data_IF_826263164875
#
_entry.id   IF_826263164875
#
_cell.length_a   1.000
_cell.length_b   1.000
_cell.length_c   1.000
_cell.angle_alpha   90.00
_cell.angle_beta   90.00
_cell.angle_gamma   90.00
#
_symmetry.space_group_name_H-M   'P 1'
#
loop_
_entity.id
_entity.type
_entity.pdbx_description
1 polymer ?
#
# COMPACT_ATOMS: atom_id res chain seq x y z
N UNK A 1 22.05 -39.12 -18.31
CA UNK A 1 20.61 -38.71 -18.48
C UNK A 1 20.64 -37.24 -17.63
N UNK A 2 20.34 -36.34 -18.61
CA UNK A 2 20.47 -34.83 -17.67
C UNK A 2 19.01 -34.72 -17.57
N UNK A 3 18.59 -34.55 -16.23
CA UNK A 3 17.16 -34.27 -15.72
C UNK A 3 17.10 -32.80 -16.01
N UNK A 4 15.76 -32.51 -16.63
CA UNK A 4 15.30 -31.55 -17.13
C UNK A 4 15.07 -30.56 -16.00
N UNK A 5 15.46 -29.04 -16.02
CA UNK A 5 14.97 -28.05 -15.19
C UNK A 5 13.46 -28.22 -14.14
N UNK A 6 12.62 -28.57 -14.79
CA UNK A 6 11.52 -29.16 -14.73
C UNK A 6 11.24 -30.24 -13.45
N UNK A 7 12.18 -30.97 -13.32
CA UNK A 7 12.51 -32.23 -12.53
C UNK A 7 13.35 -31.90 -11.52
N UNK A 8 13.56 -30.49 -10.94
CA UNK A 8 14.01 -30.01 -10.00
C UNK A 8 13.09 -29.65 -8.52
N UNK A 9 13.32 -30.36 -7.55
CA UNK A 9 12.39 -30.10 -6.57
C UNK A 9 12.41 -28.27 -5.93
N UNK A 10 10.91 -27.83 -6.17
CA UNK A 10 10.98 -26.23 -5.69
C UNK A 10 10.69 -26.70 -3.87
N UNK A 11 11.92 -26.18 -3.54
CA UNK A 11 11.74 -25.44 -2.06
C UNK A 11 10.76 -24.40 -1.69
N UNK A 12 10.17 -24.51 -0.74
CA UNK A 12 9.27 -22.89 -0.68
C UNK A 12 10.06 -22.39 0.50
N UNK A 13 11.82 -22.79 1.07
CA UNK A 13 12.67 -22.22 1.40
C UNK A 13 13.94 -21.84 0.94
N UNK A 14 14.43 -21.07 0.62
CA UNK A 14 16.11 -20.40 0.12
C UNK A 14 16.94 -20.59 1.14
N UNK A 15 17.70 -21.27 1.58
CA UNK A 15 18.97 -20.76 2.46
C UNK A 15 20.29 -20.16 1.78
N UNK A 16 20.75 -19.75 2.53
CA UNK A 16 22.11 -18.74 2.35
C UNK A 16 22.98 -19.70 1.54
N UNK A 17 23.13 -20.95 1.81
CA UNK A 17 24.13 -22.48 1.48
C UNK A 17 23.05 -22.76 -0.41
N UNK A 18 22.12 -22.42 -0.39
CA UNK A 18 21.42 -22.84 -1.45
C UNK A 18 21.86 -22.53 -3.11
N UNK A 19 22.44 -23.05 -4.28
CA UNK A 19 22.84 -22.58 -5.66
C UNK A 19 22.06 -22.48 -6.52
N UNK A 20 21.84 -21.69 -7.39
CA UNK A 20 21.03 -21.35 -8.39
C UNK A 20 21.81 -21.94 -9.34
N UNK A 21 21.07 -22.39 -10.87
CA UNK A 21 21.98 -22.39 -12.29
C UNK A 21 21.07 -21.04 -12.62
N UNK A 22 22.70 -20.68 -13.31
CA UNK A 22 22.64 -19.49 -13.80
C UNK A 22 23.19 -19.64 -15.45
N UNK A 23 22.06 -19.09 -16.28
CA UNK A 23 22.99 -19.13 -17.85
C UNK A 23 23.81 -17.83 -17.90
N UNK A 24 24.94 -18.15 -18.51
CA UNK A 24 25.45 -16.75 -18.78
C UNK A 24 26.45 -17.24 -20.19
N UNK A 25 26.96 -16.13 -21.03
CA UNK A 25 27.24 -16.30 -22.41
C UNK A 25 28.49 -17.46 -22.32
N UNK A 26 28.93 -17.61 -20.93
CA UNK A 26 29.96 -18.49 -20.93
C UNK A 26 29.74 -19.87 -20.49
N UNK A 27 27.93 -19.94 -20.56
CA UNK A 27 27.37 -21.46 -20.22
C UNK A 27 26.99 -21.52 -18.69
N UNK A 28 26.21 -22.99 -18.78
CA UNK A 28 25.47 -22.67 -16.96
C UNK A 28 26.72 -22.61 -16.03
N UNK A 29 26.40 -21.81 -14.56
CA UNK A 29 27.37 -22.09 -13.63
C UNK A 29 26.60 -22.61 -12.42
N UNK A 30 26.83 -22.53 -11.24
CA UNK A 30 25.56 -22.67 -10.33
C UNK A 30 26.47 -21.20 -9.22
N UNK A 31 25.70 -20.51 -8.53
CA UNK A 31 25.80 -19.10 -8.23
C UNK A 31 25.27 -19.63 -6.94
N UNK A 32 25.75 -19.33 -5.71
CA UNK A 32 25.12 -19.26 -4.36
C UNK A 32 23.63 -18.26 -4.28
N UNK A 33 22.86 -18.52 -3.59
CA UNK A 33 21.88 -17.69 -2.85
C UNK A 33 22.50 -16.40 -2.57
N UNK A 34 23.18 -16.52 -1.61
CA UNK A 34 24.28 -15.18 -1.63
C UNK A 34 24.75 -14.11 -2.56
N UNK A 35 24.73 -14.81 -3.85
CA UNK A 35 25.19 -14.02 -4.57
C UNK A 35 24.00 -13.14 -6.02
N UNK A 36 22.76 -13.89 -5.58
CA UNK A 36 21.95 -13.76 -6.29
C UNK A 36 21.24 -12.17 -5.38
N UNK A 37 20.98 -11.10 -6.10
CA UNK A 37 20.91 -9.77 -5.19
C UNK A 37 19.18 -9.44 -5.11
N UNK A 38 19.27 -10.25 -3.60
CA UNK A 38 17.34 -10.27 -3.29
C UNK A 38 17.00 -8.98 -2.99
N UNK A 39 17.61 -7.71 -3.40
CA UNK A 39 17.64 -6.69 -3.38
C UNK A 39 17.05 -5.85 -4.25
N UNK A 40 16.66 -6.70 -5.73
CA UNK A 40 16.42 -6.46 -6.36
C UNK A 40 14.89 -6.88 -6.94
N UNK A 41 14.37 -7.51 -6.21
CA UNK A 41 13.12 -7.99 -6.66
C UNK A 41 11.65 -7.23 -6.84
N UNK A 42 11.34 -7.01 -8.29
CA UNK A 42 10.26 -5.66 -8.13
C UNK A 42 9.00 -6.74 -8.39
N UNK A 43 8.71 -7.66 -7.93
CA UNK A 43 7.53 -8.59 -8.15
C UNK A 43 7.51 -8.84 -9.70
N UNK A 44 6.29 -9.74 -10.22
CA UNK A 44 6.10 -10.31 -11.02
C UNK A 44 4.52 -9.94 -11.30
N UNK A 45 4.11 -9.93 -12.71
CA UNK A 45 2.66 -10.03 -12.47
C UNK A 45 1.74 -11.05 -12.42
N UNK A 46 0.75 -11.20 -11.68
CA UNK A 46 0.02 -12.67 -10.98
C UNK A 46 -0.87 -13.04 -12.14
N UNK A 47 -1.40 -11.73 -12.89
CA UNK A 47 -2.02 -12.85 -14.20
C UNK A 47 -1.54 -13.38 -15.16
N UNK A 48 0.10 -13.18 -15.12
CA UNK A 48 0.62 -14.07 -16.11
C UNK A 48 1.24 -15.04 -15.41
N UNK A 49 1.50 -15.33 -13.65
CA UNK A 49 2.33 -16.61 -13.46
C UNK A 49 0.97 -17.51 -13.21
N UNK A 50 0.30 -16.42 -12.68
CA UNK A 50 -1.15 -17.70 -12.06
C UNK A 50 -2.32 -18.36 -13.24
N UNK A 51 -2.02 -17.53 -14.49
CA UNK A 51 -3.03 -17.33 -15.70
C UNK A 51 -3.98 -18.72 -15.67
N UNK A 52 -3.75 -19.98 -15.49
CA UNK A 52 -4.18 -21.03 -15.44
C UNK A 52 -4.93 -21.60 -14.30
N UNK A 53 -4.75 -20.74 -12.95
CA UNK A 53 -5.77 -20.96 -11.72
C UNK A 53 -6.96 -19.42 -11.81
N UNK A 54 -6.25 -18.83 -12.53
CA UNK A 54 -7.16 -17.26 -12.19
C UNK A 54 -8.23 -17.49 -13.55
N UNK A 55 -7.93 -18.23 -14.42
CA UNK A 55 -9.03 -18.76 -15.85
C UNK A 55 -10.31 -19.67 -14.76
N UNK A 56 -10.00 -20.07 -13.74
CA UNK A 56 -10.65 -21.61 -12.71
C UNK A 56 -11.38 -20.55 -12.25
N UNK A 57 -10.93 -19.24 -11.59
CA UNK A 57 -11.97 -18.19 -11.15
C UNK A 57 -12.60 -17.06 -11.81
N UNK A 58 -12.18 -17.10 -12.88
CA UNK A 58 -12.86 -16.24 -14.62
C UNK A 58 -12.27 -14.81 -14.03
N UNK A 59 -11.92 -14.35 -12.97
CA UNK A 59 -10.78 -13.10 -12.96
C UNK A 59 -10.06 -12.82 -11.63
N UNK A 60 -8.73 -12.10 -11.77
CA UNK A 60 -8.06 -12.01 -10.75
C UNK A 60 -8.43 -11.95 -9.34
N UNK A 61 -9.46 -10.68 -9.31
CA UNK A 61 -9.83 -10.11 -7.89
C UNK A 61 -10.37 -11.55 -7.31
N UNK A 62 -11.40 -12.45 -7.85
CA UNK A 62 -11.99 -13.26 -6.89
C UNK A 62 -11.13 -14.72 -6.55
N UNK A 63 -9.81 -14.98 -7.52
CA UNK A 63 -8.97 -15.77 -7.24
C UNK A 63 -8.14 -15.49 -5.92
N UNK A 64 -7.62 -13.49 -5.99
CA UNK A 64 -6.49 -13.52 -4.64
C UNK A 64 -7.40 -13.35 -3.39
N UNK A 65 -8.77 -13.23 -3.70
CA UNK A 65 -9.96 -12.78 -2.76
C UNK A 65 -10.10 -14.76 -2.05
N UNK A 66 -9.98 -15.55 -2.83
CA UNK A 66 -10.16 -17.11 -2.30
C UNK A 66 -9.24 -17.59 -1.74
N UNK A 67 -7.43 -17.19 -2.58
CA UNK A 67 -6.73 -17.59 -1.74
C UNK A 67 -6.66 -16.59 -0.34
N UNK A 68 -6.48 -15.69 0.02
CA UNK A 68 -6.69 -14.70 1.07
C UNK A 68 -7.67 -15.13 1.99
N UNK A 69 -8.51 -15.80 1.61
CA UNK A 69 -9.59 -16.20 2.37
C UNK A 69 -9.46 -17.69 2.86
N UNK A 70 -8.82 -18.31 2.38
CA UNK A 70 -8.02 -19.41 2.58
C UNK A 70 -6.88 -19.80 3.21
N UNK A 71 -6.35 -18.70 3.79
CA UNK A 71 -5.03 -18.24 3.97
C UNK A 71 -3.85 -18.73 2.97
N UNK A 72 -4.22 -19.16 1.72
CA UNK A 72 -3.15 -19.91 0.79
C UNK A 72 -2.74 -18.78 0.22
N UNK A 73 -0.95 -18.71 0.86
CA UNK A 73 -0.26 -17.43 0.42
C UNK A 73 0.61 -17.98 -0.72
N UNK A 74 0.69 -19.20 -0.72
CA UNK A 74 1.88 -20.55 -1.55
C UNK A 74 1.82 -19.50 -2.52
N UNK A 75 3.46 -19.44 -3.26
CA UNK A 75 3.68 -18.54 -4.14
C UNK A 75 3.47 -17.29 -4.82
N UNK A 76 2.80 -16.54 -3.59
CA UNK A 76 2.63 -15.23 -3.64
C UNK A 76 3.77 -14.55 -2.71
N UNK A 77 4.14 -12.97 -3.51
CA UNK A 77 5.64 -12.69 -2.95
C UNK A 77 4.44 -11.08 -1.97
N UNK A 78 5.43 -10.61 -1.33
CA UNK A 78 5.43 -9.17 -1.49
C UNK A 78 5.97 -8.17 -2.89
N UNK A 79 5.01 -6.97 -2.94
CA UNK A 79 4.91 -6.67 -4.10
C UNK A 79 5.31 -7.22 -6.06
N UNK A 80 4.42 -8.50 -5.28
CA UNK A 80 3.71 -9.06 -6.72
C UNK A 80 2.73 -8.58 -7.02
N UNK A 81 2.41 -8.01 -8.16
CA UNK A 81 1.12 -6.98 -8.66
C UNK A 81 0.09 -7.68 -9.84
N UNK A 82 -0.72 -6.85 -9.78
CA UNK A 82 -2.14 -7.66 -10.41
C UNK A 82 -2.32 -5.78 -11.05
N UNK A 83 -2.32 -5.73 -12.55
CA UNK A 83 -2.46 -4.77 -13.18
C UNK A 83 -4.14 -4.60 -13.27
N UNK A 84 -4.85 -3.18 -13.59
CA UNK A 84 -6.19 -2.97 -13.89
C UNK A 84 -5.94 -1.56 -14.22
N UNK A 85 -7.38 -1.34 -14.42
CA UNK A 85 -7.39 0.15 -14.89
C UNK A 85 -8.99 1.13 -13.97
N UNK A 86 -8.36 2.18 -13.96
CA UNK A 86 -9.16 3.18 -13.18
C UNK A 86 -9.61 4.43 -13.92
N UNK A 87 -10.41 4.94 -14.36
CA UNK A 87 -10.99 5.86 -15.47
C UNK A 87 -10.03 6.03 -15.97
N UNK A 88 -9.94 4.23 -17.18
CA UNK A 88 -9.00 4.81 -18.08
C UNK A 88 -7.25 4.42 -17.93
N UNK A 89 -6.78 4.86 -16.75
CA UNK A 89 -5.89 4.35 -16.58
C UNK A 89 -5.21 3.05 -16.10
N UNK A 90 -4.48 2.88 -16.48
CA UNK A 90 -3.60 1.40 -16.05
C UNK A 90 -2.76 1.27 -14.41
N UNK A 91 -3.67 0.97 -13.45
CA UNK A 91 -2.90 1.18 -12.39
C UNK A 91 -2.02 -0.55 -11.96
N UNK A 92 -0.86 -0.53 -11.53
CA UNK A 92 -0.43 -1.80 -10.94
C UNK A 92 -0.75 -1.87 -9.16
N UNK A 93 -1.60 -2.79 -9.06
CA UNK A 93 -1.43 -2.99 -7.57
C UNK A 93 -0.80 -3.82 -7.02
N UNK A 94 0.76 -3.75 -5.89
CA UNK A 94 1.44 -4.44 -5.31
C UNK A 94 0.99 -4.89 -4.20
N UNK A 95 0.76 -6.17 -3.67
CA UNK A 95 0.73 -7.38 -2.63
C UNK A 95 2.00 -5.80 -1.68
N UNK A 96 1.53 -5.54 -0.66
CA UNK A 96 1.63 -4.64 0.57
C UNK A 96 1.84 -5.24 1.18
N UNK A 97 1.40 -6.04 2.14
CA UNK A 97 1.82 -7.52 2.94
C UNK A 97 0.41 -8.10 2.95
N UNK A 98 0.62 -9.37 3.70
CA UNK A 98 0.07 -10.56 3.98
C UNK A 98 -0.50 -10.47 5.45
N UNK A 99 -1.84 -10.58 6.08
CA UNK A 99 -2.60 -9.81 7.24
C UNK A 99 -1.97 -8.92 8.15
N UNK A 100 -1.58 -8.14 7.23
CA UNK A 100 -1.44 -6.86 8.22
C UNK A 100 -2.84 -6.31 9.25
N UNK A 101 -2.32 -6.01 10.51
CA UNK A 101 -2.93 -5.45 11.60
C UNK A 101 -4.21 -6.52 12.31
N UNK A 102 -3.74 -7.73 11.75
CA UNK A 102 -4.37 -9.23 12.32
C UNK A 102 -4.76 -9.32 13.83
N UNK A 103 -3.55 -8.47 14.36
CA UNK A 103 -3.42 -8.56 15.73
C UNK A 103 -3.84 -7.44 16.47
N UNK A 104 -3.95 -6.07 15.46
CA UNK A 104 -3.88 -5.07 16.13
C UNK A 104 -5.35 -4.10 15.22
N UNK A 105 -6.48 -4.95 15.56
CA UNK A 105 -7.53 -4.11 15.06
C UNK A 105 -8.44 -4.27 16.07
N UNK A 106 -10.00 -3.56 15.62
CA UNK A 106 -11.24 -4.19 17.08
C UNK A 106 -12.05 -4.56 16.16
N UNK A 107 -11.91 -5.57 15.18
CA UNK A 107 -12.44 -6.30 14.30
C UNK A 107 -11.68 -7.72 14.13
N UNK A 108 -12.47 -9.06 13.90
CA UNK A 108 -12.30 -10.15 13.69
C UNK A 108 -11.70 -9.83 12.27
N UNK A 109 -10.79 -10.22 11.92
CA UNK A 109 -9.94 -10.13 10.30
C UNK A 109 -10.22 -11.78 10.22
N UNK A 110 -10.72 -12.26 8.98
CA UNK A 110 -10.62 -13.29 8.44
C UNK A 110 -9.04 -13.11 7.44
N UNK A 111 -8.66 -14.20 6.79
CA UNK A 111 -7.32 -14.14 5.77
C UNK A 111 -7.62 -13.02 5.03
N UNK A 112 -6.82 -12.12 4.84
CA UNK A 112 -6.57 -11.02 3.96
C UNK A 112 -4.99 -10.48 3.26
N UNK A 113 -4.93 -9.60 2.02
CA UNK A 113 -3.90 -9.30 1.72
C UNK A 113 -4.15 -7.88 1.63
N UNK A 114 -3.07 -7.25 1.76
CA UNK A 114 -3.36 -5.10 1.67
C UNK A 114 -2.19 -5.29 -0.30
N UNK A 115 -3.07 -4.45 -0.79
CA UNK A 115 -2.51 -3.89 -1.98
C UNK A 115 -2.50 -2.38 -1.98
N UNK A 116 -1.03 -1.82 -2.49
CA UNK A 116 -1.21 -0.51 -3.09
C UNK A 116 -0.89 -0.31 -4.09
N UNK A 117 -1.00 0.83 -5.02
CA UNK A 117 -1.00 0.95 -6.18
C UNK A 117 0.87 1.41 -6.54
N UNK A 118 1.66 0.42 -7.43
CA UNK A 118 3.20 0.87 -7.78
C UNK A 118 3.72 2.04 -8.07
N UNK A 119 2.28 2.93 -8.19
CA UNK A 119 2.73 4.48 -8.85
C UNK A 119 1.55 5.14 -8.11
N UNK A 120 1.17 6.66 -8.37
CA UNK A 120 0.95 7.05 -7.93
C UNK A 120 -0.81 7.26 -8.87
N UNK A 121 -2.21 7.49 -8.85
CA UNK A 121 -2.65 8.19 -9.67
C UNK A 121 -2.47 8.83 -10.46
N UNK A 122 -2.89 9.38 -11.34
CA UNK A 122 -2.05 10.54 -12.60
C UNK A 122 -2.98 11.54 -12.48
N UNK A 123 -3.52 11.98 -10.87
CA UNK A 123 -4.01 13.13 -10.98
C UNK A 123 -4.06 13.72 -9.53
N UNK A 124 -3.25 15.15 -9.28
CA UNK A 124 -3.03 15.83 -8.68
C UNK A 124 -4.25 16.07 -7.62
N UNK A 125 -4.25 15.83 -6.00
CA UNK A 125 -5.29 16.15 -5.50
C UNK A 125 -5.03 16.68 -4.09
N UNK A 126 -5.74 17.89 -3.35
CA UNK A 126 -5.30 18.66 -2.82
C UNK A 126 -5.74 17.45 -1.21
N UNK A 127 -5.07 17.73 -0.27
CA UNK A 127 -5.50 16.71 1.10
C UNK A 127 -7.09 17.77 1.70
N UNK A 128 -6.77 18.90 1.32
CA UNK A 128 -7.72 19.97 1.84
C UNK A 128 -7.76 21.09 1.24
N UNK A 129 -9.36 22.12 0.63
CA UNK A 129 -9.29 22.81 -0.26
C UNK A 129 -9.34 24.03 0.53
N UNK A 130 -8.81 24.00 1.59
CA UNK A 130 -7.81 25.17 2.38
C UNK A 130 -7.15 24.56 2.91
N UNK A 131 -6.20 25.49 3.37
CA UNK A 131 -4.99 24.98 3.96
C UNK A 131 -5.40 24.94 5.74
N UNK A 132 -6.11 23.95 6.00
CA UNK A 132 -6.21 23.43 7.38
C UNK A 132 -6.25 21.79 7.23
N UNK A 133 -5.43 21.24 8.41
CA UNK A 133 -5.28 20.00 8.40
C UNK A 133 -6.00 18.99 9.35
N UNK A 134 -7.07 20.37 10.23
CA UNK A 134 -8.05 19.79 11.85
C UNK A 134 -8.92 18.75 11.14
N UNK A 135 -9.07 17.88 12.21
CA UNK A 135 -10.74 16.96 12.06
C UNK A 135 -11.84 18.48 12.45
N UNK A 136 -12.65 17.61 12.78
CA UNK A 136 -14.10 18.60 12.84
C UNK A 136 -13.62 18.65 14.34
N UNK A 137 -14.44 19.76 15.03
CA UNK A 137 -13.92 20.36 16.19
C UNK A 137 -14.38 19.27 17.42
N UNK A 138 -15.67 18.41 16.97
CA UNK A 138 -16.29 17.36 17.87
C UNK A 138 -16.14 16.25 17.49
N UNK A 139 -14.76 15.57 16.79
CA UNK A 139 -14.71 14.43 18.02
C UNK A 139 -14.55 13.41 16.17
N UNK A 140 -13.80 14.07 15.22
CA UNK A 140 -13.21 13.95 13.85
C UNK A 140 -12.11 13.54 13.67
N UNK A 141 -11.35 12.52 13.08
CA UNK A 141 -10.46 12.34 12.77
C UNK A 141 -9.71 13.17 11.49
N UNK A 142 -8.75 13.88 11.48
CA UNK A 142 -8.77 14.77 10.46
C UNK A 142 -8.58 14.30 8.90
N UNK A 143 -8.14 12.69 8.46
CA UNK A 143 -8.36 12.36 7.23
C UNK A 143 -9.77 12.10 6.93
N UNK A 144 -10.39 12.02 7.79
CA UNK A 144 -11.92 11.45 8.13
C UNK A 144 -12.93 12.29 7.76
N UNK A 145 -11.85 13.77 7.64
CA UNK A 145 -12.87 14.80 7.22
C UNK A 145 -12.56 15.51 5.81
N UNK A 146 -11.43 14.89 5.49
CA UNK A 146 -10.34 15.59 4.25
C UNK A 146 -11.33 15.39 2.81
N UNK A 147 -10.80 16.59 2.27
CA UNK A 147 -11.18 16.49 0.65
C UNK A 147 -10.21 14.95 -0.04
N UNK A 148 -9.11 14.46 0.30
CA UNK A 148 -8.58 13.56 0.57
C UNK A 148 -9.29 12.01 -0.21
N UNK A 149 -9.79 11.66 1.49
CA UNK A 149 -10.90 11.20 1.63
C UNK A 149 -12.30 11.01 1.46
N UNK A 150 -12.81 11.84 0.73
CA UNK A 150 -13.92 12.45 0.18
C UNK A 150 -13.35 11.92 -1.64
N UNK A 151 -12.14 11.84 -1.86
CA UNK A 151 -11.98 11.61 -3.73
C UNK A 151 -11.87 10.10 -3.76
N UNK A 152 -11.18 9.16 -2.44
CA UNK A 152 -11.34 7.86 -2.40
C UNK A 152 -12.51 7.29 -2.38
N UNK A 153 -13.59 8.24 -1.60
CA UNK A 153 -14.49 7.62 -1.86
C UNK A 153 -15.55 7.37 -3.34
N UNK A 154 -15.35 8.69 -3.74
CA UNK A 154 -15.28 8.96 -4.99
C UNK A 154 -15.35 7.81 -6.01
N UNK A 155 -13.91 7.74 -5.68
CA UNK A 155 -13.70 6.60 -6.63
C UNK A 155 -13.87 5.18 -6.46
N UNK A 156 -15.06 4.99 -5.66
CA UNK A 156 -14.87 3.22 -5.04
C UNK A 156 -16.27 2.62 -6.32
N UNK A 157 -17.17 3.92 -6.77
CA UNK A 157 -18.24 3.47 -7.25
C UNK A 157 -17.46 2.77 -8.94
N UNK A 158 -16.33 3.43 -9.21
CA UNK A 158 -15.77 3.59 -10.82
C UNK A 158 -14.66 2.21 -10.97
N UNK A 159 -14.30 1.51 -9.45
CA UNK A 159 -14.01 0.34 -9.38
C UNK A 159 -14.35 -0.38 -10.14
N UNK A 160 -13.65 -1.68 -11.14
CA UNK A 160 -14.17 -2.39 -11.64
C UNK A 160 -15.01 -3.81 -10.83
N UNK A 161 -16.35 -3.80 -10.94
CA UNK A 161 -17.36 -4.86 -10.09
C UNK A 161 -16.86 -6.17 -9.48
N UNK A 162 -15.70 -6.67 -9.67
CA UNK A 162 -14.89 -8.29 -9.17
C UNK A 162 -14.46 -7.39 -8.36
N UNK A 163 -13.12 -6.16 -8.29
CA UNK A 163 -11.90 -5.75 -7.39
C UNK A 163 -12.69 -5.14 -6.43
N UNK A 164 -14.05 -4.57 -6.91
CA UNK A 164 -14.96 -3.82 -5.59
C UNK A 164 -15.97 -4.72 -5.09
N UNK A 165 -16.46 -6.03 -5.39
CA UNK A 165 -16.90 -6.99 -4.80
C UNK A 165 -15.60 -7.82 -3.71
N UNK A 166 -14.11 -8.04 -4.26
CA UNK A 166 -13.34 -8.44 -3.61
C UNK A 166 -12.70 -7.78 -2.32
N UNK A 167 -12.54 -5.99 -2.26
CA UNK A 167 -12.52 -5.69 -1.29
C UNK A 167 -13.13 -5.49 -0.07
N UNK A 168 -12.74 -5.28 1.10
CA UNK A 168 -13.15 -5.12 2.38
C UNK A 168 -12.81 -3.64 2.89
N UNK A 169 -13.45 -3.19 3.95
CA UNK A 169 -12.83 -1.97 4.65
C UNK A 169 -11.96 -2.18 5.17
N UNK A 170 -10.98 -1.07 5.12
CA UNK A 170 -9.63 -1.04 6.63
C UNK A 170 -10.27 -0.51 7.66
N UNK A 171 -9.88 -0.44 8.88
CA UNK A 171 -10.38 0.13 10.13
C UNK A 171 -9.05 0.74 10.53
N UNK A 172 -8.65 1.27 11.01
CA UNK A 172 -7.59 2.34 11.79
C UNK A 172 -7.72 3.18 12.83
N UNK A 173 -7.00 2.65 13.56
CA UNK A 173 -6.99 3.54 15.18
C UNK A 173 -6.85 4.94 15.01
N UNK A 174 -7.48 6.05 14.90
CA UNK A 174 -6.74 7.63 14.64
C UNK A 174 -6.82 8.51 16.09
N UNK A 175 -5.67 9.33 15.91
CA UNK A 175 -5.88 10.36 16.89
C UNK A 175 -7.34 11.25 16.35
N UNK A 176 -7.93 11.73 17.23
CA UNK A 176 -9.11 12.50 16.70
C UNK A 176 -8.35 14.45 17.58
N UNK A 177 -8.10 14.72 16.63
CA UNK A 177 -7.77 16.67 16.43
C UNK A 177 -8.54 17.59 16.73
N UNK A 178 -8.70 18.93 16.87
CA UNK A 178 -9.55 19.62 17.00
C UNK A 178 -8.64 21.25 17.33
N UNK A 179 -8.85 22.10 16.37
CA UNK A 179 -8.71 23.47 16.69
C UNK A 179 -9.32 24.08 17.95
N UNK A 180 -8.22 24.80 19.14
CA UNK A 180 -8.76 25.87 19.79
C UNK A 180 -7.73 27.42 19.06
N UNK A 181 -9.51 28.04 18.75
CA UNK A 181 -8.71 29.29 18.17
C UNK A 181 -8.04 28.83 16.74
N UNK A 182 -6.56 29.10 16.59
CA UNK A 182 -5.50 29.46 15.76
C UNK A 182 -4.72 28.08 15.76
N UNK A 183 -4.61 27.08 16.75
CA UNK A 183 -3.57 26.55 17.27
C UNK A 183 -4.55 24.79 17.23
N UNK A 184 -3.88 23.87 16.30
CA UNK A 184 -4.34 22.74 16.29
C UNK A 184 -3.60 21.97 17.90
N UNK A 185 -4.63 21.06 18.06
CA UNK A 185 -4.55 20.54 19.49
C UNK A 185 -4.77 19.05 19.27
N UNK A 186 -3.89 18.20 19.97
CA UNK A 186 -3.52 17.09 19.63
C UNK A 186 -4.84 16.34 20.97
N UNK A 187 -5.84 15.77 20.73
CA UNK A 187 -6.64 15.29 21.79
C UNK A 187 -5.88 14.10 22.19
N UNK A 188 -6.65 13.61 23.07
CA UNK A 188 -5.93 12.33 23.77
C UNK A 188 -7.14 11.40 23.42
N UNK A 189 -7.88 11.76 23.08
CA UNK A 189 -8.83 11.03 22.39
C UNK A 189 -8.35 10.06 21.18
N UNK A 190 -8.58 8.63 21.45
CA UNK A 190 -8.63 7.67 19.91
C UNK A 190 -9.52 6.83 19.83
N UNK A 191 -10.11 6.75 18.04
CA UNK A 191 -11.04 6.31 18.02
C UNK A 191 -11.05 5.35 16.79
N UNK A 192 -11.35 4.60 16.47
CA UNK A 192 -11.46 3.48 15.35
C UNK A 192 -12.13 3.96 13.99
N UNK A 193 -11.84 4.06 13.06
CA UNK A 193 -12.48 4.52 11.99
C UNK A 193 -12.15 3.81 10.77
N UNK A 194 -13.33 3.84 10.24
CA UNK A 194 -13.69 3.03 9.10
C UNK A 194 -12.74 3.55 7.81
N UNK A 195 -11.69 3.84 7.55
CA UNK A 195 -10.91 3.94 6.22
C UNK A 195 -11.57 3.60 4.63
N UNK A 196 -12.45 2.54 4.69
CA UNK A 196 -13.83 2.49 3.50
C UNK A 196 -12.40 1.29 2.59
N UNK A 197 -13.21 1.25 1.47
CA UNK A 197 -12.23 0.71 0.10
C UNK A 197 -11.11 1.16 -0.37
N UNK A 198 -10.97 2.39 -0.29
CA UNK A 198 -9.57 3.04 -1.07
C UNK A 198 -9.24 3.91 0.39
N UNK A 199 -7.76 4.17 0.21
CA UNK A 199 -7.43 4.69 1.62
C UNK A 199 -6.02 5.09 0.84
N UNK A 200 -5.14 6.15 1.84
CA UNK A 200 -3.81 6.19 1.79
C UNK A 200 -3.18 5.59 2.77
N UNK A 201 -2.08 5.14 2.32
CA UNK A 201 -1.30 4.58 3.67
C UNK A 201 -1.27 5.61 5.01
N UNK A 202 -1.19 5.26 6.22
CA UNK A 202 -0.28 6.37 7.25
C UNK A 202 1.37 6.07 7.39
N UNK A 203 2.10 6.84 7.79
CA UNK A 203 3.25 7.40 8.03
C UNK A 203 4.05 6.13 8.48
N UNK A 204 3.41 5.82 9.62
CA UNK A 204 4.01 4.76 10.19
C UNK A 204 3.97 2.98 9.83
N UNK A 205 2.90 3.31 8.69
CA UNK A 205 2.54 1.83 7.58
C UNK A 205 3.82 1.84 6.82
N UNK A 206 4.43 3.04 6.33
CA UNK A 206 5.47 3.25 5.22
C UNK A 206 6.97 3.61 6.18
N UNK A 207 7.03 3.94 7.10
CA UNK A 207 8.47 4.74 7.23
C UNK A 207 8.60 3.72 8.72
N UNK A 208 7.55 2.90 9.13
CA UNK A 208 7.69 2.20 10.69
C UNK A 208 8.04 3.09 11.82
N UNK A 209 7.67 4.24 11.60
CA UNK A 209 7.22 4.91 12.75
C UNK A 209 7.19 6.44 12.47
N UNK A 210 6.36 7.13 13.21
CA UNK A 210 6.27 8.81 12.98
C UNK A 210 7.35 9.28 13.01
N UNK A 211 7.10 9.97 11.83
CA UNK A 211 8.10 10.90 11.71
C UNK A 211 8.13 12.65 11.58
N UNK A 212 7.19 13.03 11.07
CA UNK A 212 5.95 14.49 10.78
C UNK A 212 5.34 14.76 11.85
N UNK A 213 3.84 12.92 11.60
CA UNK A 213 2.92 12.88 12.36
C UNK A 213 2.96 12.83 14.27
N UNK A 214 4.43 12.92 14.66
CA UNK A 214 4.27 13.09 15.87
C UNK A 214 4.08 11.98 16.99
N UNK A 215 3.74 12.30 18.08
CA UNK A 215 4.07 10.90 19.04
C UNK A 215 2.27 10.74 19.29
N UNK A 216 1.75 11.31 18.49
CA UNK A 216 -0.18 10.77 18.67
C UNK A 216 0.01 10.31 17.19
N UNK A 217 1.20 9.40 16.19
CA UNK A 217 0.49 9.02 14.85
C UNK A 217 -0.93 8.27 15.03
N UNK A 218 -1.59 8.33 14.42
CA UNK A 218 -2.47 7.03 13.58
C UNK A 218 -1.97 6.21 13.38
N UNK A 219 -2.79 5.04 13.02
CA UNK A 219 -2.36 3.65 12.64
C UNK A 219 -2.32 2.64 13.26
N UNK A 220 -1.94 1.42 13.05
CA UNK A 220 -1.87 0.29 13.69
C UNK A 220 -0.91 -0.34 13.82
N UNK A 221 0.28 0.57 14.05
CA UNK A 221 1.90 0.28 14.08
C UNK A 221 2.67 -0.46 13.16
N UNK A 222 1.81 -1.23 12.24
CA UNK A 222 2.75 -2.12 11.44
C UNK A 222 3.11 -1.48 9.77
N UNK A 223 4.40 -1.56 9.77
CA UNK A 223 4.95 -1.21 8.66
C UNK A 223 4.37 -2.24 7.26
N UNK A 224 4.27 -2.10 6.26
CA UNK A 224 4.29 -2.83 5.40
C UNK A 224 5.39 -3.22 4.68
N UNK A 225 5.76 -4.51 4.71
CA UNK A 225 6.77 -5.21 4.18
C UNK A 225 6.75 -4.58 2.50
N UNK A 226 6.08 -3.88 1.62
CA UNK A 226 6.58 -3.66 0.46
C UNK A 226 7.14 -2.11 0.95
N UNK A 227 7.69 -1.80 1.74
CA UNK A 227 8.29 -0.57 2.11
C UNK A 227 9.41 -0.84 2.85
N UNK A 228 9.67 -1.95 3.16
CA UNK A 228 11.09 -2.34 3.77
C UNK A 228 12.47 -2.12 2.75
N UNK A 229 12.05 -1.78 1.50
CA UNK A 229 13.38 -1.24 0.32
C UNK A 229 12.70 0.19 0.19
N UNK A 230 13.59 1.27 0.36
CA UNK A 230 13.44 2.35 0.55
C UNK A 230 12.74 2.85 -1.07
N UNK A 231 13.00 2.04 -1.95
CA UNK A 231 12.96 2.05 -3.60
C UNK A 231 11.44 2.22 -3.71
N UNK A 232 10.58 1.29 -2.65
CA UNK A 232 9.30 1.23 -2.82
C UNK A 232 8.39 2.61 -2.38
N UNK A 233 9.14 2.99 -1.94
CA UNK A 233 8.46 4.57 -1.43
C UNK A 233 8.86 5.30 -3.11
N UNK A 234 9.00 5.52 -3.80
CA UNK A 234 9.77 6.14 -5.19
C UNK A 234 8.42 5.49 -5.92
N UNK A 235 6.91 6.34 -5.97
CA UNK A 235 6.41 6.47 -6.92
C UNK A 235 6.53 7.38 -8.48
N UNK A 236 5.73 7.05 -9.45
CA UNK A 236 5.36 7.95 -10.41
C UNK A 236 4.58 8.34 -10.42
N UNK A 237 3.71 9.54 -11.37
CA UNK A 237 3.07 10.20 -11.77
C UNK A 237 2.35 8.88 -13.31
N UNK A 238 1.46 8.06 -12.38
CA UNK A 238 0.94 7.14 -13.36
C UNK A 238 2.05 6.28 -13.67
N UNK A 239 1.77 4.89 -14.43
CA UNK A 239 2.69 4.14 -15.06
C UNK A 239 3.30 4.78 -16.50
N UNK A 240 5.21 4.82 -15.86
CA UNK A 240 5.76 5.59 -16.76
C UNK A 240 5.98 6.83 -16.80
N UNK A 241 5.20 7.67 -15.98
CA UNK A 241 5.49 8.81 -15.85
C UNK A 241 6.47 9.39 -15.06
N UNK A 242 6.64 10.74 -14.44
CA UNK A 242 8.02 11.05 -13.98
C UNK A 242 7.52 11.08 -12.39
N UNK A 243 8.59 10.61 -11.52
CA UNK A 243 8.62 10.78 -9.87
C UNK A 243 7.80 11.60 -9.52
N UNK A 244 7.02 11.23 -8.51
CA UNK A 244 5.92 12.59 -7.95
C UNK A 244 5.84 12.57 -6.59
N UNK A 245 5.64 13.25 -5.98
CA UNK A 245 5.03 12.79 -4.39
C UNK A 245 3.84 12.87 -4.19
N UNK A 246 3.24 12.22 -2.51
CA UNK A 246 2.39 11.05 -3.07
C UNK A 246 2.08 11.50 -1.18
N UNK A 247 0.65 11.44 -1.44
CA UNK A 247 -0.13 11.75 0.44
C UNK A 247 0.07 10.26 0.95
N UNK A 248 0.08 10.59 2.87
CA UNK A 248 -0.12 9.65 3.76
C UNK A 248 -1.50 10.50 3.94
N UNK A 249 -2.45 9.74 4.96
CA UNK A 249 -3.35 9.82 5.30
C UNK A 249 -2.68 10.68 6.93
N UNK A 250 -2.07 11.09 7.47
CA UNK A 250 -1.59 11.99 8.74
C UNK A 250 -1.45 13.25 8.78
N UNK A 251 -2.22 13.96 9.60
CA UNK A 251 -1.86 15.14 9.74
C UNK A 251 -0.62 15.54 10.64
N UNK A 252 0.42 16.45 10.04
CA UNK A 252 1.89 16.61 11.46
C UNK A 252 1.27 17.17 12.06
N UNK A 253 1.88 16.84 13.62
CA UNK A 253 1.89 17.34 14.51
C UNK A 253 2.42 18.80 14.80
N UNK A 254 1.78 19.42 15.55
CA UNK A 254 2.12 20.62 16.16
C UNK A 254 1.71 21.69 14.86
N UNK A 255 1.09 21.45 14.16
CA UNK A 255 0.67 22.20 12.64
C UNK A 255 -0.66 21.77 12.76
N UNK A 256 -1.31 23.51 12.41
CA UNK A 256 -3.23 23.59 11.78
C UNK A 256 -2.92 23.49 10.32
N UNK A 257 -1.87 23.45 9.42
CA UNK A 257 -2.28 23.43 8.15
C UNK A 257 -1.40 22.53 7.38
N UNK A 258 -0.44 21.47 7.80
CA UNK A 258 0.54 20.56 7.17
C UNK A 258 0.14 18.87 7.32
N UNK A 259 0.66 19.16 6.62
CA UNK A 259 -0.25 17.09 6.31
C UNK A 259 1.21 16.28 6.02
N UNK A 260 1.43 14.78 6.37
CA UNK A 260 2.25 13.98 5.79
C UNK A 260 2.19 13.57 4.42
N UNK A 261 3.60 13.18 3.94
CA UNK A 261 3.17 12.94 2.61
C UNK A 261 4.62 12.52 2.23
N UNK A 262 4.90 11.43 1.19
CA UNK A 262 6.30 10.89 0.63
C UNK A 262 7.05 11.98 -0.61
N UNK A 263 8.02 12.32 -0.51
CA UNK A 263 8.62 12.71 -1.39
C UNK A 263 8.96 12.26 -2.61
N UNK A 264 9.10 12.66 -3.79
CA UNK A 264 9.46 12.56 -5.04
C UNK A 264 11.09 11.21 -4.94
N UNK A 265 11.75 11.51 -4.16
CA UNK A 265 12.99 10.46 -3.79
C UNK A 265 12.85 9.81 -2.90
N UNK A 266 11.76 9.79 -1.95
CA UNK A 266 11.61 8.66 -1.02
C UNK A 266 11.65 9.00 0.24
N UNK A 267 11.46 10.32 0.89
CA UNK A 267 11.74 10.57 2.27
C UNK A 267 10.01 11.02 2.79
N UNK A 268 9.83 10.91 3.99
CA UNK A 268 9.38 11.54 4.46
C UNK A 268 9.22 12.87 4.52
N UNK A 269 8.20 13.57 4.44
CA UNK A 269 7.82 15.13 4.40
C UNK A 269 6.58 16.00 4.80
N UNK A 270 6.36 17.13 5.34
CA UNK A 270 5.01 17.91 5.39
C UNK A 270 4.91 18.45 4.61
N UNK A 271 3.68 19.05 4.19
CA UNK A 271 3.22 19.97 3.18
C UNK A 271 1.86 20.48 3.66
N UNK A 272 1.53 21.95 3.02
CA UNK A 272 0.57 22.65 2.95
C UNK A 272 -0.59 21.19 2.53
N UNK A 273 -1.88 21.39 3.03
CA UNK A 273 -2.68 20.77 2.99
C UNK A 273 -3.36 20.95 1.69
N UNK A 274 -3.33 21.79 1.45
CA UNK A 274 -4.25 22.59 0.02
C UNK A 274 -2.87 22.34 -1.09
N UNK A 275 -2.01 21.92 -1.02
CA UNK A 275 -0.76 21.88 -2.03
C UNK A 275 -1.81 21.25 -3.30
N UNK A 276 -1.21 21.63 -4.72
CA UNK A 276 -1.86 21.32 -5.50
C UNK A 276 -0.94 20.48 -6.30
N UNK A 277 -0.03 19.82 -6.13
CA UNK A 277 0.95 19.21 -6.96
C UNK A 277 1.63 17.74 -6.02
N UNK A 278 0.55 17.15 -5.63
CA UNK A 278 1.13 15.91 -4.67
C UNK A 278 -0.27 15.32 -5.21
N UNK A 279 0.27 13.36 -5.52
CA UNK A 279 -0.74 12.67 -6.27
C UNK A 279 -0.96 11.71 -4.91
N UNK A 280 -2.52 11.02 -5.17
CA UNK A 280 -2.77 9.89 -4.03
C UNK A 280 -1.95 8.51 -4.55
N UNK A 281 -2.04 7.88 -3.80
CA UNK A 281 -1.90 6.37 -3.80
C UNK A 281 -3.49 5.27 -3.85
N UNK A 282 -2.95 4.34 -4.42
CA UNK A 282 -4.26 3.41 -4.23
C UNK A 282 -4.07 2.14 -2.63
N UNK A 283 -4.37 2.47 -1.60
CA UNK A 283 -4.15 1.48 -1.04
C UNK A 283 -5.88 0.47 -1.18
N UNK A 284 -6.09 -0.79 -0.68
CA UNK A 284 -7.10 -1.41 -0.71
C UNK A 284 -6.59 -2.61 0.02
N UNK A 285 -7.54 -3.60 0.63
CA UNK A 285 -7.68 -4.66 1.63
C UNK A 285 -8.66 -5.37 0.64
N UNK A 286 -8.19 -6.74 0.29
CA UNK A 286 -8.65 -8.18 -0.19
C UNK A 286 -8.99 -9.03 0.80
N UNK A 287 -10.37 -9.75 0.73
CA UNK A 287 -10.86 -10.36 2.01
C UNK A 287 -11.82 -11.21 1.97
#
# INVERSE_FOLDING_TARGET
MSKKISDLIVTNSLESTDKFLVETEAGTKLAPVASVRTDVYNGVDLTVVFADEIAEYGDPWSWIKARARARNYAGLHVRDYIPWTLDGFTIESEIAGFEPDFECTDQELGGHIDFISRDCYPQYVQWNTSNVNQGNATNAAPYMVSNLKAWYDSKVNSLPTELRNAIISKRSLMETRYTSGQTLQSSTSWAWNDLGKLWAPHESEVFDRSVWSGKYASGNGTKYPAFADGRARLKHFGKGGGRCNWWECDAMDASATHVCYVANYGNAVNNSASNTHIAPVLGFRIG
#
